data_IF_109637101302
#
_entry.id   IF_109637101302
#
_cell.length_a   1.000
_cell.length_b   1.000
_cell.length_c   1.000
_cell.angle_alpha   90.00
_cell.angle_beta   90.00
_cell.angle_gamma   90.00
#
_symmetry.space_group_name_H-M   'P 1'
#
loop_
_entity.id
_entity.type
_entity.pdbx_description
1 polymer ?
#
# COMPACT_ATOMS: atom_id res chain seq x y z
N UNK A 1 7.91 -23.32 24.45
CA UNK A 1 8.87 -22.60 23.00
C UNK A 1 8.25 -21.52 23.36
N UNK A 2 9.63 -20.42 23.19
CA UNK A 2 9.44 -18.97 22.87
C UNK A 2 9.30 -18.73 21.74
N UNK A 3 7.81 -18.18 21.56
CA UNK A 3 7.47 -17.42 20.13
C UNK A 3 8.99 -16.26 19.99
N UNK A 4 9.73 -16.63 19.00
CA UNK A 4 10.21 -15.92 18.62
C UNK A 4 9.14 -15.21 17.51
N UNK A 5 8.88 -14.26 17.95
CA UNK A 5 7.97 -13.21 16.75
C UNK A 5 8.89 -12.05 16.49
N UNK A 6 10.15 -12.60 15.99
CA UNK A 6 11.05 -11.95 15.46
C UNK A 6 10.34 -10.99 14.26
N UNK A 7 10.20 -10.16 14.43
CA UNK A 7 9.75 -9.25 12.94
C UNK A 7 10.53 -9.45 11.77
N UNK A 8 9.81 -10.14 11.00
CA UNK A 8 10.75 -10.75 9.63
C UNK A 8 10.57 -9.85 9.02
N UNK A 9 9.90 -8.99 9.18
CA UNK A 9 10.11 -7.31 8.15
C UNK A 9 9.63 -7.67 6.59
N UNK A 10 10.55 -6.50 5.86
CA UNK A 10 10.13 -6.61 4.75
C UNK A 10 10.85 -8.33 3.70
N UNK A 11 12.26 -8.09 4.71
CA UNK A 11 12.73 -9.24 3.96
C UNK A 11 11.71 -11.15 3.94
N UNK A 12 10.83 -11.13 4.98
CA UNK A 12 9.96 -12.15 4.70
C UNK A 12 8.83 -12.14 3.40
N UNK A 13 8.35 -11.26 3.38
CA UNK A 13 7.22 -10.55 1.89
C UNK A 13 8.05 -10.63 0.79
N UNK A 14 9.37 -10.38 0.84
CA UNK A 14 10.28 -10.62 -0.71
C UNK A 14 10.33 -12.05 -0.67
N UNK A 15 10.58 -12.85 0.65
CA UNK A 15 10.92 -14.18 -0.13
C UNK A 15 9.46 -15.09 -0.17
N UNK A 16 8.86 -14.83 0.27
CA UNK A 16 6.69 -15.18 0.14
C UNK A 16 6.85 -14.94 -1.38
N UNK A 17 6.50 -13.81 -1.83
CA UNK A 17 6.84 -13.22 -3.41
C UNK A 17 7.63 -14.00 -4.11
N UNK A 18 8.67 -14.10 -3.80
CA UNK A 18 9.32 -15.30 -4.60
C UNK A 18 9.18 -16.91 -4.26
N UNK A 19 8.92 -17.10 -3.65
CA UNK A 19 7.97 -18.76 -4.00
C UNK A 19 7.05 -18.38 -4.75
N UNK A 20 5.94 -17.49 -4.84
CA UNK A 20 5.05 -17.02 -5.48
C UNK A 20 5.62 -17.27 -6.47
N UNK A 21 6.30 -16.55 -7.39
CA UNK A 21 6.83 -16.04 -8.46
C UNK A 21 7.45 -17.64 -8.98
N UNK A 22 7.97 -18.44 -8.13
CA UNK A 22 8.58 -19.89 -8.76
C UNK A 22 7.16 -20.85 -9.18
N UNK A 23 6.43 -20.74 -8.18
CA UNK A 23 4.93 -21.42 -8.16
C UNK A 23 4.03 -20.93 -9.36
N UNK A 24 4.19 -19.73 -10.10
CA UNK A 24 3.72 -18.90 -11.46
C UNK A 24 4.43 -19.62 -12.63
N UNK A 25 5.54 -19.69 -12.24
CA UNK A 25 6.79 -20.23 -13.29
C UNK A 25 6.81 -21.73 -13.64
N UNK A 26 6.55 -22.68 -12.59
CA UNK A 26 6.56 -24.28 -12.53
C UNK A 26 4.74 -24.54 -13.37
N UNK A 27 3.86 -23.88 -12.55
CA UNK A 27 2.65 -24.71 -12.74
C UNK A 27 1.95 -23.43 -13.65
N UNK A 28 1.22 -22.31 -13.14
CA UNK A 28 0.59 -21.13 -13.98
C UNK A 28 0.17 -20.42 -12.72
N UNK A 29 -0.24 -19.00 -12.99
CA UNK A 29 -0.88 -17.73 -12.60
C UNK A 29 -2.06 -18.83 -11.95
N UNK A 30 -2.93 -19.13 -12.28
CA UNK A 30 -3.91 -19.84 -11.75
C UNK A 30 -3.97 -20.54 -9.91
N UNK A 31 -3.04 -21.82 -10.73
CA UNK A 31 -2.36 -22.51 -9.27
C UNK A 31 -1.62 -21.91 -8.44
N UNK A 32 -0.51 -21.11 -8.74
CA UNK A 32 0.27 -20.34 -7.60
C UNK A 32 -1.03 -19.42 -6.79
N UNK A 33 -2.08 -18.85 -7.78
CA UNK A 33 -2.79 -18.07 -6.72
C UNK A 33 -3.51 -19.36 -5.83
N UNK A 34 -4.14 -20.18 -5.97
CA UNK A 34 -5.05 -21.17 -5.53
C UNK A 34 -3.91 -21.42 -4.43
N UNK A 35 -3.37 -21.97 -4.31
CA UNK A 35 -2.10 -22.49 -3.54
C UNK A 35 -1.63 -21.57 -2.00
N UNK A 36 -1.61 -20.03 -2.57
CA UNK A 36 -1.19 -19.22 -1.91
C UNK A 36 -2.30 -18.82 -0.80
N UNK A 37 -3.77 -18.54 -1.57
CA UNK A 37 -4.73 -18.32 -1.08
C UNK A 37 -5.34 -19.53 0.52
N UNK A 38 -4.79 -20.91 -0.38
CA UNK A 38 -5.10 -21.74 0.64
C UNK A 38 -4.13 -21.85 1.68
N UNK A 39 -2.51 -21.55 1.60
CA UNK A 39 -1.71 -21.05 2.40
C UNK A 39 -1.87 -19.79 3.48
N UNK A 40 -2.57 -18.72 3.07
CA UNK A 40 -3.14 -17.76 4.03
C UNK A 40 -4.43 -18.10 4.69
N UNK A 41 -5.41 -18.80 3.98
CA UNK A 41 -6.57 -19.16 4.81
C UNK A 41 -6.41 -19.75 6.06
N UNK A 42 -5.23 -21.11 6.47
CA UNK A 42 -4.57 -21.21 7.26
C UNK A 42 -4.52 -20.66 8.87
N UNK A 43 -4.44 -19.40 8.46
CA UNK A 43 -4.45 -18.55 9.49
C UNK A 43 -5.28 -17.24 9.39
N UNK A 44 -5.61 -16.97 7.59
CA UNK A 44 -6.35 -15.44 7.56
C UNK A 44 -7.85 -16.39 7.09
N UNK A 45 -8.89 -16.58 7.08
CA UNK A 45 -9.42 -17.30 6.33
C UNK A 45 -10.60 -16.48 5.48
N UNK A 46 -10.25 -15.50 6.00
CA UNK A 46 -11.15 -14.14 5.06
C UNK A 46 -10.40 -14.07 3.98
N UNK A 47 -9.05 -13.60 3.95
CA UNK A 47 -8.14 -13.83 2.58
C UNK A 47 -8.91 -15.15 1.13
N UNK A 48 -9.41 -14.26 0.56
CA UNK A 48 -9.75 -15.06 -0.96
C UNK A 48 -8.47 -14.36 -1.96
N UNK A 49 -8.83 -15.28 -3.33
CA UNK A 49 -8.02 -15.32 -4.30
C UNK A 49 -7.80 -13.82 -4.88
N UNK A 50 -8.94 -12.96 -5.04
CA UNK A 50 -9.02 -11.80 -5.52
C UNK A 50 -7.77 -10.53 -4.92
N UNK A 51 -7.29 -11.16 -3.49
CA UNK A 51 -6.41 -10.47 -2.63
C UNK A 51 -5.10 -10.68 -2.65
N UNK A 52 -5.19 -12.12 -3.08
CA UNK A 52 -3.88 -12.41 -3.13
C UNK A 52 -3.27 -11.80 -4.37
N UNK A 53 -4.39 -11.98 -5.63
CA UNK A 53 -3.54 -11.26 -7.45
C UNK A 53 -3.49 -9.80 -6.64
N UNK A 54 -4.61 -9.33 -5.69
CA UNK A 54 -3.81 -7.89 -5.19
C UNK A 54 -2.58 -7.63 -5.08
N UNK A 55 -2.90 -8.20 -4.11
CA UNK A 55 -1.23 -8.41 -3.32
C UNK A 55 0.21 -8.93 -4.38
N UNK A 56 -0.09 -9.44 -5.04
CA UNK A 56 0.91 -9.93 -5.94
C UNK A 56 1.63 -9.20 -7.06
N UNK A 57 0.25 -8.00 -7.28
CA UNK A 57 0.50 -7.02 -8.42
C UNK A 57 1.09 -5.92 -7.67
N UNK A 58 0.63 -5.63 -6.57
CA UNK A 58 1.08 -4.23 -5.69
C UNK A 58 2.67 -4.45 -5.58
N UNK A 59 2.83 -5.72 -4.95
CA UNK A 59 4.30 -6.11 -4.53
C UNK A 59 5.15 -6.13 -5.65
N UNK A 60 5.17 -6.58 -6.95
CA UNK A 60 5.50 -6.83 -8.13
C UNK A 60 5.67 -5.42 -8.80
N UNK A 61 4.47 -4.52 -8.19
CA UNK A 61 4.87 -2.67 -8.72
C UNK A 61 6.11 -2.26 -8.29
N UNK A 62 6.02 -2.67 -6.25
CA UNK A 62 6.61 -2.06 -5.56
C UNK A 62 7.79 -2.32 -5.81
N UNK A 63 8.20 -3.27 -6.64
CA UNK A 63 10.02 -4.13 -6.91
C UNK A 63 10.08 -3.74 -7.84
N UNK A 64 9.30 -2.83 -8.93
CA UNK A 64 10.34 -2.21 -9.79
C UNK A 64 11.12 -0.97 -9.93
N UNK A 65 11.27 -0.29 -8.41
CA UNK A 65 11.30 1.09 -7.77
C UNK A 65 10.79 2.05 -8.70
N UNK A 66 9.85 2.00 -9.01
CA UNK A 66 9.18 3.02 -10.11
C UNK A 66 7.90 3.54 -8.97
N UNK A 67 7.54 3.05 -8.21
CA UNK A 67 6.39 3.74 -7.34
C UNK A 67 7.35 4.45 -6.15
N UNK A 68 6.77 5.48 -5.53
CA UNK A 68 7.66 6.15 -4.58
C UNK A 68 6.34 6.54 -3.54
N UNK A 69 6.00 5.97 -2.94
CA UNK A 69 4.72 5.93 -2.11
C UNK A 69 4.96 7.29 -0.87
N UNK A 70 6.30 7.30 -0.17
CA UNK A 70 7.02 8.60 0.29
C UNK A 70 6.59 9.69 -0.36
N UNK A 71 6.92 9.65 -1.81
CA UNK A 71 7.13 10.95 -2.70
C UNK A 71 5.35 11.38 -2.61
N UNK A 72 4.48 10.19 -2.87
CA UNK A 72 2.93 10.56 -2.99
C UNK A 72 2.04 11.35 -1.94
N UNK A 73 2.65 10.40 -0.58
CA UNK A 73 2.78 11.30 0.64
C UNK A 73 2.80 13.08 0.69
N UNK A 74 4.20 12.77 0.64
CA UNK A 74 4.50 14.53 0.41
C UNK A 74 3.42 15.54 -0.55
N UNK A 75 3.20 14.92 -1.68
CA UNK A 75 2.62 15.53 -2.41
C UNK A 75 1.50 16.04 -2.18
N UNK A 76 0.44 15.13 -0.92
CA UNK A 76 -0.68 15.10 -0.34
C UNK A 76 -0.32 16.38 0.64
N UNK A 77 0.71 15.99 1.52
CA UNK A 77 0.67 16.94 2.63
C UNK A 77 1.05 18.45 2.07
N UNK A 78 1.46 18.83 1.12
CA UNK A 78 2.04 19.69 0.29
C UNK A 78 0.76 20.81 -0.04
N UNK A 79 -0.02 19.63 -0.86
CA UNK A 79 -1.59 19.83 -1.33
C UNK A 79 -2.58 20.51 -0.07
N UNK A 80 -2.61 19.85 0.71
CA UNK A 80 -2.99 20.16 2.09
C UNK A 80 -2.71 21.77 2.54
N UNK A 81 -1.42 21.89 2.66
CA UNK A 81 -0.95 22.65 3.01
C UNK A 81 -1.26 24.10 2.56
N UNK A 82 -1.52 24.03 1.04
CA UNK A 82 -1.77 25.37 0.19
C UNK A 82 -3.24 25.21 0.55
N UNK A 83 -4.04 24.53 0.42
CA UNK A 83 -5.56 24.60 0.43
C UNK A 83 -6.12 24.85 1.82
N UNK A 84 -5.41 25.15 2.54
CA UNK A 84 -5.15 25.55 4.10
C UNK A 84 -4.98 26.85 3.84
N UNK A 85 -3.84 27.55 3.17
CA UNK A 85 -3.41 28.80 3.12
C UNK A 85 -4.54 29.40 2.39
N UNK A 86 -4.61 29.16 1.45
CA UNK A 86 -5.94 29.69 0.33
C UNK A 86 -6.97 30.22 1.01
N UNK A 87 -7.55 28.86 1.87
CA UNK A 87 -8.65 29.11 3.11
C UNK A 87 -8.32 30.18 4.28
N UNK A 88 -7.42 30.24 4.89
CA UNK A 88 -6.77 31.76 5.20
C UNK A 88 -7.00 32.78 4.81
N UNK A 89 -6.27 32.76 3.25
CA UNK A 89 -6.18 34.11 3.07
C UNK A 89 -7.34 34.72 2.58
N UNK A 90 -8.29 33.77 2.15
CA UNK A 90 -9.53 34.15 1.41
C UNK A 90 -10.48 34.46 2.63
N UNK A 91 -10.59 33.92 4.17
CA UNK A 91 -11.07 34.44 5.09
C UNK A 91 -10.35 35.94 5.95
N UNK A 92 -9.42 35.67 5.63
CA UNK A 92 -8.95 37.17 6.36
C UNK A 92 -9.33 38.37 5.24
N UNK A 93 -9.22 38.29 3.72
CA UNK A 93 -9.57 39.37 2.89
C UNK A 93 -10.98 39.67 2.86
N UNK A 94 -12.09 38.65 3.12
CA UNK A 94 -13.28 38.96 3.49
C UNK A 94 -13.71 39.49 4.99
N UNK A 95 -12.63 39.66 5.99
CA UNK A 95 -12.77 40.19 6.92
C UNK A 95 -11.93 41.81 6.48
N UNK A 96 -11.58 41.76 5.99
CA UNK A 96 -10.87 43.08 5.27
C UNK A 96 -12.29 43.72 4.73
N UNK A 97 -13.00 43.44 4.16
CA UNK A 97 -14.17 44.10 3.36
C UNK A 97 -15.21 44.37 4.13
N UNK A 98 -15.48 43.32 5.33
CA UNK A 98 -16.60 43.73 6.30
C UNK A 98 -16.31 45.19 7.19
N UNK A 99 -15.05 45.60 7.49
CA UNK A 99 -15.00 46.75 8.34
C UNK A 99 -14.86 47.92 7.31
N UNK A 100 -14.94 47.53 6.26
CA UNK A 100 -14.97 49.37 5.41
C UNK A 100 -16.49 49.62 4.85
N UNK A 101 -17.49 48.97 5.49
CA UNK A 101 -18.94 48.80 5.34
C UNK A 101 -19.52 49.56 6.72
#
# INVERSE_FOLDING_TARGET
MRDNDECLGTARVLHEVSEYDKLESEYDEQTAISVTTKAFQRKFPDINQRDVRGLVKCTRALLTGKVDIAAEHRLIEDSAAKAAEELLASASQAIEVEQVD
#
